data_IF_722107077700
#
_entry.id   IF_722107077700
#
_cell.length_a   1.000
_cell.length_b   1.000
_cell.length_c   1.000
_cell.angle_alpha   90.00
_cell.angle_beta   90.00
_cell.angle_gamma   90.00
#
_symmetry.space_group_name_H-M   'P 1'
#
loop_
_entity.id
_entity.type
_entity.pdbx_description
1 polymer ?
#
# COMPACT_ATOMS: atom_id res chain seq x y z
N UNK A 1 -28.22 32.76 -25.01
CA UNK A 1 -29.02 31.94 -24.27
C UNK A 1 -27.73 31.07 -23.62
N UNK A 2 -27.25 31.40 -22.73
CA UNK A 2 -26.44 30.47 -21.42
C UNK A 2 -27.31 29.34 -20.68
N UNK A 3 -27.69 28.55 -20.77
CA UNK A 3 -28.44 27.62 -19.72
C UNK A 3 -27.88 27.51 -18.08
N UNK A 4 -28.99 27.71 -17.81
CA UNK A 4 -28.49 27.85 -16.10
C UNK A 4 -28.54 26.31 -15.22
N UNK A 5 -27.90 25.59 -14.95
CA UNK A 5 -27.28 24.62 -14.52
C UNK A 5 -28.21 24.79 -12.90
N UNK A 6 -29.07 23.83 -12.41
CA UNK A 6 -29.61 23.69 -11.20
C UNK A 6 -28.74 23.78 -10.17
N UNK A 7 -28.52 24.47 -9.21
CA UNK A 7 -27.87 24.68 -7.70
C UNK A 7 -28.40 23.49 -6.95
N UNK A 8 -28.41 22.17 -7.43
CA UNK A 8 -28.33 21.17 -5.95
C UNK A 8 -28.11 21.59 -4.68
N UNK A 9 -28.56 21.47 -3.46
CA UNK A 9 -28.20 21.72 -2.15
C UNK A 9 -26.83 21.70 -2.17
N UNK A 10 -25.68 22.98 -1.70
CA UNK A 10 -24.70 22.78 -1.48
C UNK A 10 -23.96 22.25 -0.06
N UNK A 11 -22.86 21.18 -0.56
CA UNK A 11 -22.18 20.40 0.46
C UNK A 11 -21.61 21.25 1.39
N UNK A 12 -21.19 21.34 2.54
CA UNK A 12 -20.31 21.69 3.99
C UNK A 12 -18.95 22.26 3.37
N UNK A 13 -18.88 21.75 1.59
CA UNK A 13 -17.48 21.66 1.69
C UNK A 13 -17.52 22.71 0.26
N UNK A 14 -18.46 23.35 -0.38
CA UNK A 14 -18.66 23.92 -1.34
C UNK A 14 -17.69 25.21 -1.45
N UNK A 15 -17.80 25.82 -0.66
CA UNK A 15 -17.25 27.30 -0.43
C UNK A 15 -15.40 26.96 -0.14
N UNK A 16 -15.24 26.49 0.15
CA UNK A 16 -13.39 26.07 0.68
C UNK A 16 -13.05 25.51 -0.84
N UNK A 17 -14.01 24.30 -1.80
CA UNK A 17 -13.34 24.43 -2.67
C UNK A 17 -13.69 25.19 -3.83
N UNK A 18 -14.81 26.71 -4.05
CA UNK A 18 -14.87 27.11 -5.10
C UNK A 18 -13.05 27.93 -5.07
N UNK A 19 -12.66 28.42 -3.66
CA UNK A 19 -12.09 29.76 -3.52
C UNK A 19 -10.43 28.64 -3.56
N UNK A 20 -10.30 27.58 -2.86
CA UNK A 20 -9.25 26.90 -3.17
C UNK A 20 -8.77 27.10 -5.13
N UNK A 21 -9.77 26.60 -5.57
CA UNK A 21 -9.65 26.67 -7.33
C UNK A 21 -9.63 28.10 -7.80
N UNK A 22 -10.24 29.38 -7.53
CA UNK A 22 -9.76 30.54 -7.72
C UNK A 22 -8.44 31.25 -7.13
N UNK A 23 -8.06 30.74 -6.48
CA UNK A 23 -6.75 30.94 -6.28
C UNK A 23 -5.60 30.09 -6.62
N UNK A 24 -5.68 29.16 -7.74
CA UNK A 24 -5.26 28.11 -8.52
C UNK A 24 -4.64 27.31 -7.27
N UNK A 25 -5.24 26.84 -6.17
CA UNK A 25 -4.72 25.88 -5.41
C UNK A 25 -5.24 24.64 -5.72
N UNK A 26 -5.49 24.41 -6.76
CA UNK A 26 -5.65 22.64 -7.39
C UNK A 26 -4.89 21.49 -7.18
N UNK A 27 -3.65 22.06 -5.58
CA UNK A 27 -2.87 20.94 -5.11
C UNK A 27 -2.79 22.02 -4.25
N UNK A 28 -3.43 21.81 -2.85
CA UNK A 28 -2.60 22.33 -1.54
C UNK A 28 -1.54 21.58 -1.01
N UNK A 29 -0.50 21.98 -1.07
CA UNK A 29 0.56 21.37 -0.44
C UNK A 29 0.53 21.51 1.00
N UNK A 30 0.75 20.93 2.66
CA UNK A 30 0.72 21.71 4.15
C UNK A 30 1.78 22.77 4.38
N UNK A 31 2.92 22.89 3.62
CA UNK A 31 3.72 24.22 3.45
C UNK A 31 3.25 25.02 2.94
N UNK A 32 2.62 25.00 1.98
CA UNK A 32 1.78 25.87 1.44
C UNK A 32 0.71 26.13 1.79
N UNK A 33 -0.42 25.55 3.05
CA UNK A 33 -0.97 25.82 3.47
C UNK A 33 -0.17 26.50 4.80
N UNK A 34 1.11 26.42 5.07
CA UNK A 34 1.20 26.91 6.04
C UNK A 34 1.90 28.69 5.59
N UNK A 35 2.49 28.03 4.67
CA UNK A 35 2.78 29.35 4.21
C UNK A 35 2.13 30.37 3.22
N UNK A 36 0.51 30.21 3.11
CA UNK A 36 -0.21 31.13 2.01
C UNK A 36 -1.58 30.84 3.08
N UNK A 37 -1.48 30.39 4.12
CA UNK A 37 -2.65 30.20 4.79
C UNK A 37 -3.76 31.92 5.07
N UNK A 38 -2.75 32.58 5.39
CA UNK A 38 -2.77 33.82 5.79
C UNK A 38 -3.45 34.47 4.66
N UNK A 39 -2.92 34.64 3.77
CA UNK A 39 -3.14 34.91 2.03
C UNK A 39 -4.45 34.14 1.92
N UNK A 40 -4.78 33.19 2.18
CA UNK A 40 -5.99 32.67 1.65
C UNK A 40 -7.28 33.40 2.43
N UNK A 41 -6.93 33.50 3.75
CA UNK A 41 -7.49 33.79 4.75
C UNK A 41 -8.15 35.66 4.37
N UNK A 42 -7.19 36.24 4.33
CA UNK A 42 -7.56 37.71 4.00
C UNK A 42 -8.20 37.55 2.26
N UNK A 43 -7.82 36.67 1.51
CA UNK A 43 -8.68 36.53 0.11
C UNK A 43 -9.87 36.16 0.27
N UNK A 44 -10.41 35.25 1.37
CA UNK A 44 -11.28 35.37 1.83
C UNK A 44 -13.00 36.56 2.71
N UNK A 45 -11.78 37.66 2.99
CA UNK A 45 -12.21 38.48 3.28
C UNK A 45 -12.26 38.06 5.25
N UNK A 46 -11.21 37.12 5.49
CA UNK A 46 -10.79 37.55 6.89
C UNK A 46 -9.76 38.49 7.47
N UNK A 47 -10.03 39.44 7.75
CA UNK A 47 -8.63 40.81 8.16
C UNK A 47 -8.14 40.92 9.85
N UNK A 48 -7.60 41.33 10.22
CA UNK A 48 -6.84 42.00 11.47
C UNK A 48 -8.12 42.37 12.10
N UNK A 49 -8.60 43.43 11.28
CA UNK A 49 -9.54 44.41 11.65
C UNK A 49 -10.82 43.73 11.51
N UNK A 50 -11.54 42.50 11.35
CA UNK A 50 -12.40 41.86 11.26
C UNK A 50 -12.70 41.24 10.04
N UNK A 51 -14.02 40.68 9.49
CA UNK A 51 -14.70 40.65 8.48
C UNK A 51 -15.18 41.65 7.40
N UNK A 52 -14.43 41.65 6.36
CA UNK A 52 -15.25 42.71 5.52
C UNK A 52 -16.36 41.89 4.37
N UNK A 53 -17.03 43.76 4.69
CA UNK A 53 -18.80 43.15 4.62
C UNK A 53 -19.03 42.98 3.44
N UNK A 54 -20.03 42.26 2.70
CA UNK A 54 -20.17 41.40 2.02
C UNK A 54 -18.79 40.43 1.15
N UNK A 55 -18.00 40.32 1.55
CA UNK A 55 -17.07 39.20 1.66
C UNK A 55 -17.62 37.90 1.56
N UNK A 56 -16.71 36.60 0.86
CA UNK A 56 -17.02 35.13 1.27
C UNK A 56 -16.71 34.87 2.87
N UNK A 57 -16.18 35.13 3.58
CA UNK A 57 -15.91 35.16 4.82
C UNK A 57 -17.32 35.39 5.38
N UNK A 58 -17.73 36.81 5.01
CA UNK A 58 -18.76 37.07 5.86
C UNK A 58 -20.28 35.94 5.27
N UNK A 59 -20.31 35.76 4.38
CA UNK A 59 -21.02 34.61 3.77
C UNK A 59 -21.23 33.11 4.19
N UNK A 60 -19.90 32.77 4.55
CA UNK A 60 -19.63 31.85 5.13
C UNK A 60 -19.64 31.38 6.46
N UNK A 61 -19.52 32.49 6.78
CA UNK A 61 -20.19 32.38 8.36
C UNK A 61 -21.35 32.70 8.78
N UNK A 62 -22.07 33.66 7.66
CA UNK A 62 -23.83 33.52 7.93
C UNK A 62 -24.07 32.17 7.44
N UNK A 63 -23.47 31.35 6.90
CA UNK A 63 -24.41 30.20 6.38
C UNK A 63 -24.20 28.81 7.18
N UNK A 64 -23.13 29.22 8.05
CA UNK A 64 -22.52 28.13 9.56
C UNK A 64 -23.47 28.75 10.20
N UNK A 65 -23.56 29.85 10.61
CA UNK A 65 -24.34 30.06 11.78
C UNK A 65 -26.13 29.75 11.35
N UNK A 66 -26.15 29.85 10.78
CA UNK A 66 -27.59 29.69 9.93
C UNK A 66 -27.80 28.34 10.30
N UNK A 67 -26.81 26.93 10.15
CA UNK A 67 -26.73 25.58 9.83
C UNK A 67 -26.62 25.62 11.46
N UNK A 68 -26.55 26.18 12.29
CA UNK A 68 -25.72 26.26 13.41
C UNK A 68 -26.40 26.90 15.11
N UNK A 69 -27.51 26.85 14.24
CA UNK A 69 -29.08 27.79 15.27
C UNK A 69 -28.26 29.04 15.86
N UNK A 70 -27.33 29.92 15.26
CA UNK A 70 -26.43 31.25 15.27
C UNK A 70 -25.45 31.02 15.73
N UNK A 71 -24.93 29.89 15.87
CA UNK A 71 -23.53 29.03 16.53
C UNK A 71 -22.51 29.30 15.31
N UNK A 72 -21.01 29.21 15.72
CA UNK A 72 -20.13 28.78 14.54
C UNK A 72 -19.42 27.76 15.59
N UNK A 73 -18.72 26.61 15.48
CA UNK A 73 -17.90 25.90 16.00
C UNK A 73 -16.63 26.56 16.17
N UNK A 74 -16.00 26.40 17.34
CA UNK A 74 -14.97 26.98 18.19
C UNK A 74 -13.73 26.85 17.28
N UNK A 75 -12.58 27.11 17.30
CA UNK A 75 -11.24 26.50 16.43
C UNK A 75 -10.96 24.86 17.45
N UNK A 76 -11.27 24.95 18.63
CA UNK A 76 -11.18 23.76 19.67
C UNK A 76 -12.48 22.32 19.45
N UNK A 77 -13.70 22.94 18.77
CA UNK A 77 -14.40 22.07 17.97
C UNK A 77 -13.75 21.73 16.56
N UNK A 78 -12.96 22.22 16.25
CA UNK A 78 -12.65 22.02 14.43
C UNK A 78 -13.79 22.54 13.59
N UNK A 79 -14.02 23.95 14.16
CA UNK A 79 -14.48 24.88 13.05
C UNK A 79 -13.70 25.40 11.97
N UNK A 80 -13.58 25.21 10.95
CA UNK A 80 -12.95 25.64 9.85
C UNK A 80 -12.93 26.98 10.03
N UNK A 81 -14.37 27.61 9.86
CA UNK A 81 -14.19 29.22 9.80
C UNK A 81 -13.92 29.73 10.73
N UNK A 82 -13.88 29.43 12.10
CA UNK A 82 -13.50 30.32 12.66
C UNK A 82 -11.33 30.17 13.08
N UNK A 83 -11.30 28.59 12.57
CA UNK A 83 -10.06 28.35 12.17
C UNK A 83 -9.19 29.58 11.38
N UNK A 84 -10.35 29.84 10.20
CA UNK A 84 -9.52 31.17 8.92
C UNK A 84 -9.99 32.33 9.43
N UNK A 85 -11.06 32.30 10.37
CA UNK A 85 -10.79 33.42 11.16
C UNK A 85 -10.03 34.09 12.00
N UNK A 86 -9.56 33.09 12.89
CA UNK A 86 -8.00 33.11 13.46
C UNK A 86 -6.78 33.19 12.90
N UNK A 87 -6.64 32.88 11.49
CA UNK A 87 -5.78 33.41 10.93
C UNK A 87 -5.58 34.15 10.45
N UNK A 88 -6.66 34.99 9.70
CA UNK A 88 -7.02 36.42 9.54
C UNK A 88 -6.68 37.54 10.56
N UNK A 89 -7.82 36.94 11.31
CA UNK A 89 -7.31 37.71 12.57
C UNK A 89 -5.87 38.19 13.28
N UNK A 90 -5.34 37.12 13.42
CA UNK A 90 -3.58 36.92 14.03
C UNK A 90 -2.62 37.30 12.86
N UNK A 91 -2.49 37.48 11.33
CA UNK A 91 -1.96 36.80 10.53
C UNK A 91 -0.80 35.56 10.69
N UNK A 92 -1.47 35.18 10.98
CA UNK A 92 -0.60 33.80 11.82
C UNK A 92 -1.44 32.54 11.82
N UNK A 93 -0.61 31.49 11.79
CA UNK A 93 -1.14 29.91 11.30
C UNK A 93 -1.13 29.14 12.71
N UNK A 94 -1.85 29.57 13.80
CA UNK A 94 -1.79 28.79 14.88
C UNK A 94 -1.84 27.01 14.77
N UNK A 95 -1.30 25.85 15.57
CA UNK A 95 -1.12 24.83 15.02
C UNK A 95 -2.78 24.15 14.77
N UNK A 96 -3.70 24.02 15.82
CA UNK A 96 -4.70 24.05 15.48
C UNK A 96 -5.88 24.35 14.58
N UNK A 97 -5.38 25.79 13.91
CA UNK A 97 -6.70 26.19 13.09
C UNK A 97 -5.96 25.75 11.66
N UNK A 98 -4.68 25.41 12.05
CA UNK A 98 -4.26 25.12 10.58
C UNK A 98 -4.28 23.08 10.53
N UNK A 99 -4.59 22.51 11.31
CA UNK A 99 -5.08 21.06 11.73
C UNK A 99 -6.55 20.93 11.12
N UNK A 100 -7.03 21.94 11.53
CA UNK A 100 -8.50 22.55 10.91
C UNK A 100 -8.76 22.61 9.45
N UNK A 101 -7.87 23.55 9.38
CA UNK A 101 -8.62 23.85 7.73
C UNK A 101 -7.69 22.52 6.69
N UNK A 102 -6.20 22.02 7.05
CA UNK A 102 -5.95 21.10 6.87
C UNK A 102 -7.05 19.98 6.56
N UNK A 103 -7.65 19.27 7.44
CA UNK A 103 -8.77 18.49 7.41
C UNK A 103 -9.87 18.74 7.15
N UNK A 104 -10.22 19.81 6.59
CA UNK A 104 -11.12 20.18 5.80
C UNK A 104 -10.69 19.86 4.23
N UNK A 105 -9.55 20.21 3.73
CA UNK A 105 -9.30 19.98 2.45
C UNK A 105 -8.84 18.87 2.07
N UNK A 106 -8.68 17.59 3.31
CA UNK A 106 -8.19 16.77 3.01
C UNK A 106 -9.78 15.41 2.59
N UNK A 107 -10.57 16.12 3.26
CA UNK A 107 -11.83 15.83 2.87
C UNK A 107 -12.30 15.58 1.40
N UNK A 108 -12.00 17.06 1.02
CA UNK A 108 -12.21 17.71 -0.38
C UNK A 108 -11.12 17.37 -1.61
N UNK A 109 -10.03 16.67 -1.30
CA UNK A 109 -9.15 15.92 -2.03
C UNK A 109 -8.53 16.97 -2.88
N UNK A 110 -8.52 17.62 -1.71
CA UNK A 110 -7.38 19.35 -2.18
C UNK A 110 -6.13 19.28 -1.28
N UNK A 111 -5.95 18.99 -0.66
CA UNK A 111 -4.33 18.38 0.24
C UNK A 111 -4.14 16.85 0.60
N UNK A 112 -3.42 16.91 0.18
CA UNK A 112 -2.65 15.53 -0.45
C UNK A 112 -2.02 15.14 1.00
N UNK A 113 -1.75 13.70 1.42
CA UNK A 113 -1.71 13.47 2.87
C UNK A 113 0.22 13.70 3.12
N UNK A 114 0.74 14.25 1.49
CA UNK A 114 2.21 13.70 2.03
C UNK A 114 3.22 15.05 2.91
N UNK A 115 2.06 16.35 3.03
CA UNK A 115 2.93 17.11 3.52
C UNK A 115 2.90 17.64 5.09
N UNK A 116 2.09 17.00 6.10
CA UNK A 116 1.53 17.45 6.90
C UNK A 116 2.65 16.75 8.06
N UNK A 117 2.91 15.72 7.82
CA UNK A 117 3.60 14.88 8.47
C UNK A 117 5.22 15.03 9.18
N UNK A 118 5.88 15.84 8.44
CA UNK A 118 7.12 16.60 8.41
C UNK A 118 7.21 17.67 10.16
N UNK A 119 6.30 18.19 10.01
CA UNK A 119 6.58 18.96 11.15
C UNK A 119 5.94 18.60 13.04
N UNK A 120 6.14 17.26 12.66
CA UNK A 120 4.98 16.73 14.06
C UNK A 120 6.31 16.04 14.80
N UNK A 121 7.33 15.37 14.15
CA UNK A 121 8.42 14.56 14.04
C UNK A 121 9.39 14.55 14.32
N UNK A 122 9.95 15.75 14.69
CA UNK A 122 11.19 16.58 15.00
C UNK A 122 11.66 16.75 16.67
N UNK A 123 11.00 16.58 17.26
CA UNK A 123 11.36 16.23 18.95
C UNK A 123 11.79 15.08 19.15
N UNK A 124 12.69 14.79 19.10
CA UNK A 124 13.77 13.81 19.49
C UNK A 124 14.62 12.96 18.83
N UNK A 125 15.68 13.40 18.31
CA UNK A 125 16.80 12.38 18.31
C UNK A 125 17.29 11.13 17.57
N UNK A 126 16.42 10.67 17.08
CA UNK A 126 17.02 9.40 16.51
C UNK A 126 17.09 9.49 14.37
N UNK A 127 17.33 8.51 14.34
CA UNK A 127 18.92 8.96 12.87
C UNK A 127 17.63 8.35 12.26
N UNK A 128 17.38 8.90 10.75
CA UNK A 128 16.47 8.65 10.14
C UNK A 128 17.44 8.18 8.88
N UNK A 129 16.79 7.11 8.58
CA UNK A 129 16.78 6.75 7.81
C UNK A 129 17.03 7.39 6.08
N UNK A 130 17.86 7.68 5.54
CA UNK A 130 17.75 8.15 4.00
C UNK A 130 17.92 7.34 3.04
N UNK A 131 17.19 7.32 2.00
CA UNK A 131 16.69 6.50 1.45
C UNK A 131 17.28 7.08 -0.33
N UNK A 132 17.83 7.33 -1.27
CA UNK A 132 17.84 8.40 -2.39
C UNK A 132 16.79 6.80 -3.40
N UNK A 133 15.90 7.93 -4.23
CA UNK A 133 14.61 7.42 -4.87
C UNK A 133 15.50 7.50 -6.33
N UNK A 134 15.75 6.33 -7.32
CA UNK A 134 16.18 6.52 -8.70
C UNK A 134 14.98 7.80 -9.05
N UNK A 135 15.72 8.13 -10.68
CA UNK A 135 14.99 8.77 -11.49
C UNK A 135 13.99 8.62 -12.17
N UNK A 136 13.47 7.43 -12.44
CA UNK A 136 12.19 7.05 -13.11
C UNK A 136 11.18 6.94 -12.18
N UNK A 137 11.14 7.16 -10.77
CA UNK A 137 9.93 7.73 -10.30
C UNK A 137 10.32 9.28 -10.01
N UNK A 138 11.12 10.32 -10.82
CA UNK A 138 10.83 11.88 -11.06
C UNK A 138 10.32 12.00 -12.35
N UNK A 139 9.61 10.96 -13.19
CA UNK A 139 8.78 11.46 -13.93
C UNK A 139 7.60 12.25 -13.76
N UNK A 140 7.89 13.68 -14.61
CA UNK A 140 6.81 14.75 -13.92
C UNK A 140 5.23 14.53 -13.53
N UNK A 141 5.14 15.17 -12.24
CA UNK A 141 3.95 15.57 -11.67
C UNK A 141 4.07 14.60 -9.92
N UNK A 142 4.58 15.17 -8.99
CA UNK A 142 3.76 15.55 -7.93
C UNK A 142 3.67 14.45 -6.90
N UNK A 143 4.67 13.28 -6.74
CA UNK A 143 4.42 12.04 -5.86
C UNK A 143 5.90 11.47 -5.19
N UNK A 144 6.37 12.38 -4.47
CA UNK A 144 8.09 12.06 -3.73
C UNK A 144 7.80 11.76 -2.09
N UNK A 145 7.16 12.39 -1.80
CA UNK A 145 6.98 12.10 0.32
C UNK A 145 6.27 11.08 0.84
N UNK A 146 5.26 10.48 -0.02
CA UNK A 146 4.33 9.39 0.92
C UNK A 146 5.24 7.50 0.63
N UNK A 147 6.04 7.39 -0.02
CA UNK A 147 6.58 6.52 0.28
C UNK A 147 7.54 6.58 1.40
N UNK A 148 8.36 7.05 1.63
CA UNK A 148 9.13 6.93 2.89
C UNK A 148 8.41 7.18 4.35
N UNK A 149 7.74 7.61 4.60
CA UNK A 149 7.03 7.23 5.54
C UNK A 149 6.34 5.81 5.59
N UNK A 150 5.93 5.38 4.90
CA UNK A 150 4.97 4.29 5.06
C UNK A 150 5.98 3.34 5.33
N UNK A 151 7.47 3.54 5.18
CA UNK A 151 8.52 2.37 5.55
C UNK A 151 9.10 2.66 6.72
N UNK A 152 8.98 3.61 7.43
CA UNK A 152 9.36 3.87 8.83
C UNK A 152 8.74 3.14 9.71
N UNK A 153 9.50 2.48 11.16
CA UNK A 153 8.34 1.97 12.21
C UNK A 153 7.28 3.02 12.26
N UNK A 154 5.85 2.58 12.40
CA UNK A 154 4.89 2.84 12.23
C UNK A 154 4.50 3.61 11.46
N UNK A 155 4.82 3.32 9.90
CA UNK A 155 4.46 3.66 8.81
C UNK A 155 2.75 2.97 8.29
N UNK A 156 2.31 3.36 7.69
CA UNK A 156 1.31 2.61 6.90
C UNK A 156 1.95 0.95 6.50
N UNK A 157 2.84 0.95 5.19
CA UNK A 157 3.59 -0.17 4.95
C UNK A 157 4.14 -1.37 5.90
N UNK A 158 4.71 -0.74 7.22
CA UNK A 158 5.50 -0.97 8.32
C UNK A 158 4.36 -2.23 9.14
N UNK A 159 2.87 -0.91 9.56
CA UNK A 159 2.23 -1.85 10.53
C UNK A 159 1.18 -2.48 9.36
N UNK A 160 0.90 -2.25 8.12
CA UNK A 160 0.47 -3.22 7.14
C UNK A 160 1.20 -4.64 6.95
N UNK A 161 2.94 -4.37 7.29
CA UNK A 161 3.48 -5.79 7.77
C UNK A 161 3.59 -6.49 8.27
N UNK A 162 3.26 -5.69 9.97
CA UNK A 162 3.24 -6.46 11.14
C UNK A 162 2.18 -7.00 11.21
N UNK A 163 1.11 -6.20 10.81
CA UNK A 163 -0.11 -7.01 10.64
C UNK A 163 -0.62 -8.32 9.44
N UNK A 164 0.16 -8.36 8.21
CA UNK A 164 0.47 -9.33 7.51
C UNK A 164 0.89 -10.34 8.13
N UNK A 165 2.30 -10.46 9.00
CA UNK A 165 3.14 -11.54 9.18
C UNK A 165 1.80 -12.38 10.34
N UNK A 166 1.30 -11.22 11.21
CA UNK A 166 0.79 -11.66 12.38
C UNK A 166 -0.63 -12.45 12.07
N UNK A 167 -1.59 -11.63 11.01
CA UNK A 167 -3.11 -12.32 10.45
C UNK A 167 -2.84 -13.78 9.80
N UNK A 168 -1.60 -13.60 9.42
CA UNK A 168 -1.40 -15.07 8.56
C UNK A 168 -0.78 -16.21 9.39
N UNK A 169 -0.47 -16.20 10.88
CA UNK A 169 -0.27 -16.74 12.27
C UNK A 169 -1.87 -17.00 12.39
N UNK A 170 -2.35 -16.09 12.72
CA UNK A 170 -3.70 -16.19 13.33
C UNK A 170 -5.25 -17.19 13.04
N UNK A 171 -5.03 -17.14 11.90
CA UNK A 171 -6.11 -17.85 10.88
C UNK A 171 -6.44 -19.16 10.86
N UNK A 172 -4.67 -20.00 11.06
CA UNK A 172 -4.35 -21.37 10.72
C UNK A 172 -3.44 -21.95 12.29
N UNK A 173 -2.72 -21.13 12.50
CA UNK A 173 -1.75 -21.84 13.98
C UNK A 173 -3.69 -22.19 14.79
N UNK A 174 -4.08 -21.21 15.07
CA UNK A 174 -5.54 -21.41 15.89
C UNK A 174 -6.70 -22.94 15.54
N UNK A 175 -6.56 -22.77 14.13
CA UNK A 175 -7.25 -24.02 13.50
C UNK A 175 -6.16 -25.92 13.82
N UNK A 176 -5.21 -25.50 13.67
CA UNK A 176 -4.32 -27.20 13.40
C UNK A 176 -2.58 -26.36 14.04
N UNK A 177 -2.50 -26.90 15.66
CA UNK A 177 -1.59 -26.21 16.23
C UNK A 177 -0.13 -27.04 16.40
N UNK A 178 -0.78 -28.24 15.48
CA UNK A 178 0.07 -29.57 15.39
C UNK A 178 0.70 -29.73 13.93
N UNK A 179 0.23 -28.56 13.33
CA UNK A 179 0.20 -29.24 11.26
C UNK A 179 1.43 -28.77 11.09
N UNK A 180 2.36 -27.67 11.83
CA UNK A 180 3.52 -26.91 10.75
C UNK A 180 4.46 -27.66 11.92
N UNK A 181 5.17 -29.03 11.62
CA UNK A 181 6.25 -29.09 12.34
C UNK A 181 7.14 -28.60 13.21
N UNK A 182 7.84 -27.28 12.38
CA UNK A 182 8.75 -26.55 12.82
C UNK A 182 8.09 -25.40 13.41
N UNK A 183 7.08 -25.29 13.73
CA UNK A 183 6.40 -23.75 14.21
C UNK A 183 6.10 -23.86 15.66
N UNK A 184 6.76 -24.43 16.64
CA UNK A 184 5.49 -25.44 17.78
C UNK A 184 6.52 -24.22 19.13
N UNK A 185 7.22 -23.44 18.74
CA UNK A 185 7.61 -22.27 19.77
C UNK A 185 7.29 -20.84 19.86
N UNK A 186 6.64 -20.30 18.45
CA UNK A 186 6.64 -19.00 18.55
C UNK A 186 5.28 -18.45 18.37
N UNK A 187 4.55 -17.78 19.07
CA UNK A 187 2.97 -16.95 18.75
C UNK A 187 2.95 -16.12 17.70
N UNK A 188 3.91 -15.15 17.35
CA UNK A 188 3.78 -13.83 16.78
C UNK A 188 5.09 -13.92 16.32
N UNK A 189 4.89 -12.96 15.14
CA UNK A 189 5.48 -12.06 14.01
C UNK A 189 6.11 -11.06 14.60
N UNK A 190 7.46 -10.64 14.72
CA UNK A 190 7.87 -8.97 15.32
C UNK A 190 8.34 -8.28 13.89
N UNK A 191 7.78 -7.18 13.45
CA UNK A 191 8.61 -6.85 12.17
C UNK A 191 9.72 -6.18 12.80
N UNK A 192 11.11 -6.24 12.22
CA UNK A 192 12.25 -5.38 12.77
C UNK A 192 12.32 -4.61 12.08
N UNK A 193 12.50 -4.58 11.08
CA UNK A 193 12.77 -3.51 9.74
C UNK A 193 11.61 -3.78 8.17
N UNK A 194 11.39 -2.90 7.82
CA UNK A 194 10.65 -3.09 6.63
C UNK A 194 11.73 -2.82 5.66
N UNK A 195 11.99 -2.82 4.60
CA UNK A 195 12.53 -2.35 2.79
C UNK A 195 11.89 -2.84 1.71
N UNK A 196 11.94 -1.42 1.12
CA UNK A 196 11.71 -2.16 -0.29
C UNK A 196 12.77 -2.31 -1.29
N UNK A 197 12.37 -3.32 -2.15
CA UNK A 197 13.72 -3.15 -3.20
C UNK A 197 13.48 -3.04 -4.57
N UNK A 198 14.59 -2.58 -4.89
CA UNK A 198 14.19 -2.09 -6.29
C UNK A 198 15.19 -2.35 -7.03
N UNK A 199 15.17 -2.36 -8.49
CA UNK A 199 15.65 -2.82 -9.46
C UNK A 199 14.68 -2.57 -10.53
N UNK A 200 15.10 -1.88 -11.57
CA UNK A 200 14.41 -1.14 -12.99
C UNK A 200 14.63 -2.45 -13.74
N UNK A 201 15.51 -2.61 -14.24
CA UNK A 201 15.24 -4.02 -15.22
C UNK A 201 14.94 -5.28 -15.10
N UNK A 202 14.53 -5.23 -13.73
CA UNK A 202 13.98 -6.69 -13.43
C UNK A 202 12.18 -6.16 -13.21
N UNK A 203 12.23 -4.90 -12.71
CA UNK A 203 10.51 -4.27 -12.86
C UNK A 203 10.45 -4.55 -14.33
N UNK A 204 11.25 -3.53 -15.16
CA UNK A 204 10.67 -4.08 -16.50
C UNK A 204 10.79 -5.77 -17.23
N UNK A 205 11.25 -6.01 -16.96
CA UNK A 205 11.09 -7.69 -17.32
C UNK A 205 9.50 -8.51 -16.94
N UNK A 206 9.22 -8.16 -15.47
CA UNK A 206 8.18 -8.79 -14.86
C UNK A 206 6.78 -7.60 -15.54
N UNK A 207 6.99 -6.33 -15.69
CA UNK A 207 5.74 -5.64 -16.88
C UNK A 207 5.81 -5.89 -18.15
N UNK A 208 6.79 -6.53 -18.65
CA UNK A 208 6.39 -6.76 -20.20
C UNK A 208 5.89 -8.40 -19.90
N UNK A 209 6.64 -9.04 -18.90
CA UNK A 209 5.58 -10.65 -18.57
C UNK A 209 4.17 -10.08 -18.61
N UNK A 210 4.18 -9.63 -17.45
CA UNK A 210 2.49 -9.47 -17.17
C UNK A 210 1.30 -8.76 -18.37
N UNK A 211 1.93 -7.70 -19.03
CA UNK A 211 1.38 -7.44 -20.11
C UNK A 211 1.01 -8.80 -21.12
N UNK A 212 2.18 -9.70 -21.38
CA UNK A 212 2.02 -10.60 -22.39
C UNK A 212 1.06 -11.59 -21.82
N UNK A 213 0.69 -12.18 -20.34
CA UNK A 213 0.33 -12.89 -19.62
C UNK A 213 -1.11 -12.58 -19.88
N UNK A 214 -1.66 -11.42 -19.87
CA UNK A 214 -2.78 -10.78 -19.57
C UNK A 214 -3.43 -10.90 -21.30
N UNK A 215 -2.88 -10.47 -22.01
CA UNK A 215 -2.47 -11.08 -23.37
C UNK A 215 -3.42 -12.39 -23.96
N UNK A 216 -2.77 -13.08 -23.69
CA UNK A 216 -3.11 -14.53 -23.87
C UNK A 216 -4.19 -14.89 -22.97
N UNK A 217 -4.33 -14.66 -21.78
CA UNK A 217 -5.59 -14.78 -20.77
C UNK A 217 -7.12 -13.99 -21.58
N UNK A 218 -6.51 -13.20 -21.99
CA UNK A 218 -7.74 -12.71 -22.43
C UNK A 218 -8.29 -13.07 -23.67
N UNK A 219 -7.36 -13.41 -24.80
CA UNK A 219 -7.22 -13.82 -26.15
C UNK A 219 -8.02 -15.67 -25.94
N UNK A 220 -7.77 -16.34 -24.61
CA UNK A 220 -8.22 -17.70 -24.56
C UNK A 220 -9.98 -17.47 -24.31
N UNK A 221 -10.22 -16.29 -23.82
CA UNK A 221 -11.30 -16.05 -22.84
C UNK A 221 -11.51 -16.72 -21.62
N UNK A 222 -10.37 -17.03 -20.82
CA UNK A 222 -10.16 -17.24 -19.33
C UNK A 222 -10.45 -15.69 -18.86
N UNK A 223 -11.50 -16.14 -17.66
CA UNK A 223 -11.44 -15.03 -17.00
C UNK A 223 -9.87 -15.67 -15.67
N UNK A 224 -9.33 -14.40 -15.08
CA UNK A 224 -8.93 -14.50 -14.15
C UNK A 224 -9.59 -15.49 -12.96
N UNK A 225 -9.30 -16.36 -13.02
CA UNK A 225 -9.52 -17.72 -11.64
C UNK A 225 -9.55 -16.92 -10.32
N UNK A 226 -10.67 -16.07 -10.03
CA UNK A 226 -10.84 -15.26 -8.81
C UNK A 226 -9.59 -15.88 -7.50
N UNK A 227 -8.42 -15.76 -7.09
CA UNK A 227 -7.76 -16.24 -5.98
C UNK A 227 -8.75 -15.89 -4.64
N UNK A 228 -9.37 -16.46 -4.93
CA UNK A 228 -10.61 -16.50 -3.87
C UNK A 228 -10.46 -16.44 -2.18
N UNK A 229 -9.32 -17.11 -2.48
CA UNK A 229 -8.68 -18.32 -0.71
C UNK A 229 -7.61 -16.79 -0.78
N UNK A 230 -6.85 -16.25 -1.35
CA UNK A 230 -6.35 -15.18 -0.76
C UNK A 230 -6.83 -14.62 0.56
N UNK A 231 -5.25 -14.11 1.57
CA UNK A 231 -5.68 -13.12 2.41
C UNK A 231 -6.73 -11.75 2.12
N UNK A 232 -7.53 -11.45 2.56
CA UNK A 232 -8.05 -10.05 2.34
C UNK A 232 -7.05 -8.87 2.25
N UNK A 233 -6.22 -9.14 3.18
CA UNK A 233 -4.70 -7.93 3.04
C UNK A 233 -4.14 -8.28 1.67
N UNK A 234 -3.82 -9.14 1.05
CA UNK A 234 -3.23 -9.53 -0.06
C UNK A 234 -3.74 -9.05 -1.47
N UNK A 235 -4.68 -9.32 -0.75
CA UNK A 235 -5.85 -9.06 -2.19
C UNK A 235 -6.16 -7.57 -2.09
N UNK A 236 -6.06 -6.79 -0.85
CA UNK A 236 -5.91 -4.93 -1.07
C UNK A 236 -4.58 -4.62 -1.37
N UNK A 237 -3.89 -4.84 -1.18
CA UNK A 237 -2.32 -4.63 -1.50
C UNK A 237 -2.09 -5.17 -3.06
N UNK A 238 -3.09 -5.89 -3.97
CA UNK A 238 -2.86 -5.98 -4.83
C UNK A 238 -3.61 -5.17 -5.66
N UNK A 239 -4.97 -4.86 -5.41
CA UNK A 239 -5.02 -3.65 -5.52
C UNK A 239 -5.26 -1.80 -5.28
N UNK A 240 -4.32 -1.54 -4.58
CA UNK A 240 -3.50 -0.19 -4.26
C UNK A 240 -2.41 -0.75 -4.94
N UNK A 241 -1.97 -1.42 -5.41
CA UNK A 241 -0.74 -1.37 -6.43
C UNK A 241 -0.93 -1.46 -7.35
N UNK A 242 -1.86 -1.80 -8.25
CA UNK A 242 -2.45 -1.82 -9.46
C UNK A 242 -2.05 -3.28 -10.46
N UNK A 243 -1.50 -4.08 -9.31
CA UNK A 243 -1.30 -5.59 -10.69
C UNK A 243 -2.81 -6.39 -11.48
N UNK A 244 -2.08 -6.60 -12.32
CA UNK A 244 -3.34 -7.22 -13.69
C UNK A 244 -3.64 -7.96 -13.04
N UNK A 245 -5.30 -7.54 -13.14
CA UNK A 245 -6.28 -9.08 -12.62
C UNK A 245 -6.44 -9.68 -13.90
N UNK A 246 -5.97 -9.38 -14.97
CA UNK A 246 -6.48 -9.93 -16.54
C UNK A 246 -4.90 -11.47 -16.31
N UNK A 247 -3.91 -10.67 -16.02
CA UNK A 247 -2.84 -11.56 -15.93
C UNK A 247 -2.69 -12.81 -14.50
N UNK A 248 -4.03 -12.79 -13.21
CA UNK A 248 -3.61 -12.62 -12.30
C UNK A 248 -2.59 -12.57 -11.65
N UNK A 249 -2.47 -11.31 -11.56
CA UNK A 249 -1.38 -10.81 -11.00
C UNK A 249 -1.77 -10.54 -9.56
N UNK A 250 -0.93 -10.93 -8.36
CA UNK A 250 -0.90 -11.18 -6.96
C UNK A 250 0.46 -10.69 -6.46
N UNK A 251 0.14 -10.24 -5.02
CA UNK A 251 0.83 -10.51 -4.00
C UNK A 251 1.20 -12.08 -3.02
N UNK A 252 2.77 -12.58 -2.68
CA UNK A 252 2.72 -13.49 -2.33
C UNK A 252 4.05 -13.62 -1.66
N UNK A 253 4.21 -14.04 -0.55
CA UNK A 253 4.98 -14.66 0.05
C UNK A 253 6.30 -15.63 -0.38
N UNK A 254 7.97 -15.15 0.28
CA UNK A 254 9.02 -15.79 -0.39
C UNK A 254 9.78 -15.66 0.97
N UNK A 255 10.43 -17.01 1.41
CA UNK A 255 11.28 -16.78 2.34
C UNK A 255 12.59 -17.60 2.23
N UNK A 256 13.37 -16.68 2.59
CA UNK A 256 15.05 -16.36 2.25
C UNK A 256 16.13 -16.68 3.27
N UNK A 257 17.39 -16.43 3.23
CA UNK A 257 18.55 -16.53 3.49
C UNK A 257 18.50 -14.95 3.79
N UNK A 258 18.85 -13.90 4.56
CA UNK A 258 19.16 -12.35 4.28
C UNK A 258 20.40 -12.63 3.68
N UNK A 259 21.14 -13.52 3.29
CA UNK A 259 22.83 -13.64 2.45
C UNK A 259 22.30 -13.54 1.11
N UNK A 260 21.04 -13.79 0.94
CA UNK A 260 20.37 -13.95 -0.82
C UNK A 260 19.98 -12.42 -0.98
N UNK A 261 19.80 -11.67 -0.08
CA UNK A 261 18.98 -10.23 -0.32
C UNK A 261 19.94 -9.35 -1.55
N UNK A 262 20.95 -9.41 -1.15
CA UNK A 262 21.70 -8.68 -2.47
C UNK A 262 22.04 -9.04 -3.94
N UNK A 263 21.71 -10.41 -3.71
CA UNK A 263 21.66 -11.29 -5.34
C UNK A 263 20.31 -10.63 -5.70
N UNK A 264 19.25 -10.80 -4.58
CA UNK A 264 18.05 -11.31 -5.08
C UNK A 264 17.38 -9.62 -5.68
N UNK A 265 18.17 -8.72 -4.72
CA UNK A 265 17.96 -7.05 -5.07
C UNK A 265 18.62 -6.82 -6.69
N UNK A 266 20.18 -7.45 -6.73
CA UNK A 266 20.82 -7.19 -7.82
C UNK A 266 20.30 -8.08 -9.14
N UNK A 267 19.40 -9.26 -9.37
CA UNK A 267 19.01 -10.11 -10.46
C UNK A 267 17.78 -10.77 -10.26
N UNK A 268 17.04 -10.32 -9.19
CA UNK A 268 15.75 -10.81 -8.92
C UNK A 268 15.85 -12.30 -8.42
N UNK A 269 14.57 -12.96 -8.24
CA UNK A 269 14.83 -14.52 -8.39
C UNK A 269 14.86 -15.24 -9.73
N UNK A 270 15.37 -16.41 -9.35
CA UNK A 270 16.11 -17.17 -10.59
C UNK A 270 15.85 -18.82 -10.13
N UNK A 271 14.78 -18.96 -10.88
CA UNK A 271 14.41 -20.51 -11.46
C UNK A 271 16.11 -21.31 -11.09
N UNK A 272 17.26 -20.92 -11.65
CA UNK A 272 18.30 -21.62 -11.93
C UNK A 272 18.71 -22.22 -10.59
N UNK A 273 18.75 -21.42 -9.31
CA UNK A 273 19.13 -21.33 -8.01
C UNK A 273 17.92 -22.83 -7.35
N UNK A 274 16.68 -23.15 -7.90
CA UNK A 274 15.57 -23.83 -7.75
C UNK A 274 16.53 -25.44 -8.26
N UNK A 275 17.39 -25.43 -8.45
CA UNK A 275 17.73 -26.86 -8.80
C UNK A 275 18.58 -27.73 -7.45
N UNK A 276 18.32 -27.89 -6.60
CA UNK A 276 18.48 -28.44 -5.10
C UNK A 276 17.46 -29.81 -4.87
N UNK A 277 18.21 -30.50 -4.89
CA UNK A 277 17.57 -32.00 -4.77
C UNK A 277 16.30 -31.92 -3.26
N UNK A 278 15.25 -32.13 -3.52
CA UNK A 278 14.46 -32.20 -2.33
C UNK A 278 12.74 -31.54 -2.33
N UNK A 279 12.37 -30.40 -3.74
CA UNK A 279 11.37 -29.85 -4.15
C UNK A 279 10.62 -30.86 -4.23
N UNK A 280 9.12 -30.89 -3.48
CA UNK A 280 7.77 -31.62 -3.67
C UNK A 280 7.17 -31.43 -4.91
N UNK A 281 6.91 -29.95 -5.59
CA UNK A 281 6.46 -29.37 -6.82
C UNK A 281 7.41 -29.42 -7.97
N UNK A 282 8.63 -29.83 -8.29
CA UNK A 282 9.52 -29.41 -9.12
C UNK A 282 10.42 -28.48 -9.42
N UNK A 283 11.14 -27.77 -10.28
CA UNK A 283 12.29 -26.94 -10.18
C UNK A 283 11.83 -25.66 -10.56
N UNK A 284 10.95 -24.99 -9.86
CA UNK A 284 10.89 -23.30 -9.92
C UNK A 284 10.77 -22.65 -8.93
N UNK A 285 10.34 -21.40 -8.94
CA UNK A 285 10.25 -20.50 -7.47
C UNK A 285 9.26 -20.74 -6.79
N UNK A 286 9.44 -20.89 -5.39
CA UNK A 286 8.41 -21.49 -4.43
C UNK A 286 7.72 -20.12 -3.52
N UNK A 287 6.02 -20.20 -4.19
CA UNK A 287 5.75 -18.88 -2.99
C UNK A 287 4.32 -19.57 -2.14
N UNK A 288 3.81 -18.79 -1.37
CA UNK A 288 2.81 -18.86 -0.31
C UNK A 288 2.11 -17.42 -0.02
N UNK A 289 0.81 -17.53 0.56
CA UNK A 289 0.11 -16.89 1.08
C UNK A 289 -0.04 -16.80 2.13
N UNK A 290 0.51 -17.80 3.08
CA UNK A 290 1.04 -18.14 4.57
C UNK A 290 2.46 -17.18 5.34
N UNK A 291 2.54 -16.47 5.80
CA UNK A 291 3.60 -16.28 6.26
C UNK A 291 4.66 -17.15 7.31
N UNK A 292 3.38 -18.08 8.08
CA UNK A 292 4.08 -19.19 8.72
C UNK A 292 4.94 -20.20 7.60
N UNK A 293 4.44 -20.84 6.63
CA UNK A 293 5.26 -21.44 5.28
C UNK A 293 6.08 -20.69 5.33
N UNK A 294 6.28 -19.26 4.52
CA UNK A 294 7.36 -18.75 4.66
C UNK A 294 8.52 -18.88 4.97
N UNK A 295 8.28 -18.50 6.22
CA UNK A 295 9.19 -18.36 7.39
C UNK A 295 9.99 -20.25 7.65
N UNK A 296 9.71 -20.90 7.37
CA UNK A 296 10.17 -22.43 7.34
C UNK A 296 11.48 -22.16 6.16
N UNK A 297 11.51 -21.59 5.49
CA UNK A 297 12.67 -21.32 4.18
C UNK A 297 13.37 -20.43 4.74
N UNK A 298 13.31 -19.44 6.17
CA UNK A 298 14.08 -18.21 6.20
C UNK A 298 15.42 -18.50 6.99
N UNK A 299 15.21 -19.88 7.48
CA UNK A 299 16.70 -20.05 8.48
C UNK A 299 16.26 -18.79 9.68
N UNK A 300 17.14 -19.26 10.78
CA UNK A 300 16.99 -18.30 12.06
C UNK A 300 17.40 -16.67 12.11
N UNK A 301 18.06 -16.43 10.24
CA UNK A 301 18.43 -15.14 10.15
C UNK A 301 17.73 -14.49 8.84
N UNK A 302 16.89 -14.94 8.32
CA UNK A 302 16.31 -14.68 7.17
C UNK A 302 15.16 -13.78 7.10
N UNK A 303 14.69 -13.76 6.04
CA UNK A 303 13.79 -12.66 5.39
C UNK A 303 12.26 -13.50 4.95
N UNK A 304 11.48 -12.95 4.72
CA UNK A 304 10.48 -12.93 4.03
C UNK A 304 10.80 -11.51 3.35
N UNK A 305 10.35 -12.13 1.81
CA UNK A 305 9.85 -11.31 0.80
C UNK A 305 8.37 -10.86 0.48
N UNK A 306 8.05 -9.69 0.04
CA UNK A 306 6.97 -9.39 -0.59
C UNK A 306 6.76 -9.65 -1.74
N UNK A 307 6.30 -10.67 -3.01
CA UNK A 307 6.77 -10.38 -4.29
C UNK A 307 5.26 -10.06 -5.12
N UNK A 308 5.36 -9.19 -6.02
CA UNK A 308 4.36 -9.64 -6.83
C UNK A 308 4.53 -10.79 -7.73
N UNK A 309 3.78 -11.26 -8.28
CA UNK A 309 3.60 -12.57 -8.59
C UNK A 309 2.53 -12.80 -10.21
N UNK A 310 3.08 -13.30 -11.59
CA UNK A 310 1.77 -13.19 -12.42
C UNK A 310 1.91 -14.73 -12.25
N UNK A 311 0.52 -15.25 -11.77
CA UNK A 311 0.54 -16.53 -12.04
C UNK A 311 -0.37 -16.90 -13.14
N UNK A 312 -1.15 -16.12 -14.19
CA UNK A 312 -1.68 -16.43 -15.32
C UNK A 312 -3.31 -17.65 -14.96
N UNK A 313 -3.09 -18.62 -16.09
CA UNK A 313 -3.86 -20.31 -15.96
C UNK A 313 -2.56 -21.28 -14.71
N UNK A 314 -3.31 -21.16 -13.97
CA UNK A 314 -2.73 -22.19 -12.87
C UNK A 314 -3.09 -23.49 -13.46
N UNK A 315 -2.17 -24.48 -13.13
CA UNK A 315 -2.30 -25.68 -12.75
C UNK A 315 -2.11 -26.74 -10.85
N UNK A 316 -3.46 -26.86 -11.17
CA UNK A 316 -3.64 -27.43 -9.92
C UNK A 316 -3.40 -28.79 -9.91
N UNK A 317 -2.73 -28.86 -8.85
CA UNK A 317 -1.31 -30.36 -8.60
C UNK A 317 -2.04 -31.15 -8.07
N UNK A 318 -2.16 -32.59 -8.10
CA UNK A 318 -3.04 -33.55 -7.58
C UNK A 318 -1.85 -34.26 -6.18
N UNK A 319 -0.53 -33.74 -6.73
CA UNK A 319 -0.08 -34.97 -5.72
C UNK A 319 1.48 -33.99 -5.77
N UNK A 320 2.30 -34.77 -5.26
CA UNK A 320 3.85 -34.18 -5.53
C UNK A 320 4.36 -34.55 -6.79
N UNK A 321 5.54 -33.44 -7.48
CA UNK A 321 5.81 -34.18 -9.03
C UNK A 321 7.02 -33.51 -8.94
N UNK A 322 8.40 -34.25 -8.03
CA UNK A 322 9.56 -33.55 -7.76
C UNK A 322 10.17 -33.41 -9.03
N UNK A 323 9.84 -34.07 -10.25
CA UNK A 323 10.55 -33.57 -11.65
C UNK A 323 9.77 -32.94 -12.50
N UNK A 324 9.09 -32.10 -12.01
CA UNK A 324 8.10 -31.50 -12.94
C UNK A 324 9.34 -29.95 -13.41
N UNK A 325 9.33 -29.80 -14.59
CA UNK A 325 10.54 -28.46 -15.01
C UNK A 325 9.47 -27.33 -15.61
N UNK A 326 8.23 -27.46 -16.08
CA UNK A 326 7.57 -26.56 -16.15
C UNK A 326 6.11 -26.97 -16.27
N UNK A 327 5.05 -25.99 -16.00
CA UNK A 327 3.54 -26.59 -15.85
C UNK A 327 3.11 -27.25 -16.77
N UNK A 328 1.70 -27.70 -16.84
CA UNK A 328 1.53 -28.48 -17.97
C UNK A 328 0.93 -27.82 -19.41
N UNK A 329 0.84 -28.16 -20.41
CA UNK A 329 0.44 -27.26 -21.84
C UNK A 329 -0.91 -26.78 -21.59
N UNK A 330 -0.64 -25.36 -21.82
CA UNK A 330 -1.73 -24.56 -21.60
C UNK A 330 -1.64 -23.46 -20.12
N UNK A 331 -0.84 -23.97 -19.25
CA UNK A 331 -0.83 -23.14 -17.73
C UNK A 331 0.43 -22.41 -17.84
N UNK A 332 0.28 -21.93 -17.25
CA UNK A 332 1.85 -20.29 -16.52
C UNK A 332 2.34 -21.00 -15.64
N UNK A 333 1.55 -21.80 -14.77
CA UNK A 333 2.11 -21.37 -13.45
C UNK A 333 1.61 -22.96 -12.51
N UNK A 334 2.19 -23.41 -11.51
CA UNK A 334 1.34 -24.62 -10.89
C UNK A 334 1.03 -23.82 -9.18
N UNK A 335 0.21 -24.70 -8.86
CA UNK A 335 -0.09 -24.62 -7.78
C UNK A 335 -0.39 -26.09 -6.47
N UNK A 336 0.25 -26.05 -5.84
CA UNK A 336 -0.48 -27.02 -4.74
C UNK A 336 -0.96 -26.65 -3.63
N UNK A 337 -2.43 -27.16 -3.57
CA UNK A 337 -3.64 -26.70 -2.96
C UNK A 337 -3.49 -27.06 -1.83
N UNK A 338 -4.31 -26.34 -0.60
CA UNK A 338 -4.71 -26.79 0.61
C UNK A 338 -6.10 -27.51 1.09
N UNK A 339 -5.70 -28.53 1.57
CA UNK A 339 -6.93 -29.48 1.16
C UNK A 339 -7.23 -30.57 -0.05
N UNK A 340 -6.20 -30.30 -0.88
CA UNK A 340 -6.54 -30.86 -2.11
C UNK A 340 -5.05 -31.92 -2.86
N UNK A 341 -4.03 -31.15 -2.62
CA UNK A 341 -3.11 -32.25 -3.27
C UNK A 341 -2.24 -32.86 -1.92
N UNK A 342 -1.90 -33.90 -2.50
CA UNK A 342 -1.47 -35.36 -1.62
C UNK A 342 -0.18 -34.29 -1.60
N UNK A 343 0.61 -34.53 -0.17
CA UNK A 343 2.22 -33.72 0.44
C UNK A 343 2.72 -35.21 0.32
N UNK A 344 4.43 -34.79 0.26
CA UNK A 344 4.84 -36.04 0.61
C UNK A 344 4.27 -36.76 2.30
N UNK A 345 4.48 -37.77 2.51
CA UNK A 345 3.84 -38.19 3.58
C UNK A 345 2.29 -38.79 3.49
N UNK A 346 1.52 -38.63 2.02
CA UNK A 346 0.40 -38.63 2.27
C UNK A 346 -0.93 -37.95 2.82
N UNK A 347 -0.73 -37.37 3.55
CA UNK A 347 -1.42 -36.10 4.21
C UNK A 347 -1.51 -35.27 3.14
N UNK A 348 -2.37 -33.98 3.14
CA UNK A 348 -3.44 -33.17 2.26
C UNK A 348 -2.60 -32.26 2.43
N UNK A 349 -1.92 -31.68 1.54
CA UNK A 349 -1.09 -30.04 1.48
C UNK A 349 -1.92 -29.05 2.64
N UNK A 350 -0.80 -28.74 3.42
CA UNK A 350 -1.38 -27.01 4.79
C UNK A 350 -1.86 -26.25 4.13
N UNK A 351 -0.68 -25.86 3.09
CA UNK A 351 -0.67 -24.76 3.04
C UNK A 351 -0.66 -24.75 1.42
N UNK A 352 -1.16 -23.48 0.71
CA UNK A 352 -0.99 -23.41 -0.88
C UNK A 352 0.55 -22.94 -0.89
N UNK A 353 1.19 -23.61 -1.98
CA UNK A 353 2.57 -22.78 -2.47
C UNK A 353 2.08 -23.14 -4.28
N UNK A 354 2.27 -22.11 -4.49
CA UNK A 354 2.48 -21.30 -5.62
C UNK A 354 4.00 -21.49 -7.00
N UNK A 355 4.00 -22.12 -7.87
CA UNK A 355 5.32 -22.48 -8.14
C UNK A 355 5.06 -21.57 -9.85
N UNK A 356 5.97 -20.74 -9.54
CA UNK A 356 6.33 -19.99 -11.33
C UNK A 356 7.61 -20.94 -11.81
N UNK A 357 8.16 -20.87 -13.34
CA UNK A 357 8.82 -21.27 -14.04
C UNK A 357 9.31 -20.16 -14.82
N UNK A 358 8.99 -19.13 -14.60
CA UNK A 358 9.91 -18.38 -15.64
C UNK A 358 10.32 -17.19 -14.48
N UNK A 359 11.41 -16.80 -14.48
CA UNK A 359 11.71 -15.56 -13.53
C UNK A 359 11.09 -14.59 -13.73
N UNK A 360 10.62 -13.81 -15.18
CA UNK A 360 10.10 -12.72 -15.13
C UNK A 360 8.94 -12.72 -14.80
N UNK A 361 8.21 -13.70 -14.15
CA UNK A 361 6.33 -13.86 -13.88
C UNK A 361 6.67 -13.47 -12.37
N UNK A 362 7.55 -12.79 -11.82
CA UNK A 362 7.91 -12.34 -10.63
C UNK A 362 8.91 -11.09 -9.96
N UNK A 363 8.22 -10.27 -9.48
CA UNK A 363 9.13 -9.09 -8.98
C UNK A 363 9.11 -8.98 -7.33
N UNK A 364 10.25 -9.12 -6.79
CA UNK A 364 10.55 -9.09 -5.13
C UNK A 364 10.13 -7.56 -4.90
N UNK A 365 9.38 -7.20 -3.86
CA UNK A 365 9.29 -5.51 -3.95
C UNK A 365 9.46 -5.38 -2.62
N UNK A 366 9.57 -6.00 -1.31
CA UNK A 366 9.79 -5.70 -0.15
C UNK A 366 9.94 -6.64 0.36
N UNK A 367 11.27 -6.58 1.32
CA UNK A 367 11.75 -7.53 2.58
C UNK A 367 11.21 -7.13 3.43
N UNK A 368 10.80 -8.03 4.22
CA UNK A 368 10.64 -8.17 5.85
C UNK A 368 11.26 -8.96 6.72
N UNK A 369 12.20 -7.84 7.67
CA UNK A 369 13.05 -8.81 8.52
C UNK A 369 12.26 -8.67 9.78
N UNK A 370 12.36 -9.96 10.39
CA UNK A 370 11.43 -10.19 11.20
C UNK A 370 12.20 -11.22 12.55
N UNK A 371 11.60 -11.02 13.82
CA UNK A 371 12.13 -11.95 14.86
C UNK A 371 10.24 -13.20 14.97
N UNK A 372 10.95 -14.13 15.37
CA UNK A 372 9.72 -14.77 16.05
C UNK A 372 9.91 -14.91 17.43
N UNK A 373 8.35 -14.52 18.19
CA UNK A 373 8.65 -14.43 19.45
C UNK A 373 7.19 -15.27 20.22
#
# INVERSE_FOLDING_TARGET
MVAQIPVCHSDRNTIVLLHARTLALTEVSCERLQSRGVDLAQHLGYRPNGIVKGSEAARAMSAEAKRSDGRIRSVEDGGVVASLQSIGAFEDIKPLANKNVAKALRKLGMLRDDEYLIENGSSQGEPLLIIELPSYFRASVGDEPTLQDDYKVGGYNYFMAETMLNESTLAFCKQNPSGCPNFNNFTTFKVRKLQRLENVDVFEQYKRHETMVARKMKSRGLASNETNSLPNWLKKLSQKNGLSSEANGVYLLHGTKSTNLDLIVEHGLKTKFSLDRGLSYGKGLYFTDNACKASQFTARDGVILVCRVVLGRQEILPRTCPRKLFPDFGYDSAMAKRNHTDAPHAHKQLHNEYIIYDDCSCYPEFAIHFDLS
#
